data_IF_574707739861
#
_entry.id   IF_574707739861
#
_cell.length_a   1.000
_cell.length_b   1.000
_cell.length_c   1.000
_cell.angle_alpha   90.00
_cell.angle_beta   90.00
_cell.angle_gamma   90.00
#
_symmetry.space_group_name_H-M   'P 1'
#
loop_
_entity.id
_entity.type
_entity.pdbx_description
1 polymer ?
#
# COMPACT_ATOMS: atom_id res chain seq x y z
N UNK A 1 8.10 18.39 -3.85
CA UNK A 1 7.10 17.39 -3.23
C UNK A 1 8.19 16.55 -2.46
N UNK A 2 7.12 16.71 -1.13
CA UNK A 2 8.15 15.79 0.37
C UNK A 2 8.09 14.07 -0.15
N UNK A 3 9.25 13.65 -0.24
CA UNK A 3 9.59 12.13 -0.63
C UNK A 3 9.92 11.40 0.89
N UNK A 4 10.19 12.43 1.76
CA UNK A 4 10.26 11.79 3.45
C UNK A 4 9.77 12.69 4.50
N UNK A 5 9.07 12.56 4.97
CA UNK A 5 8.28 12.89 6.40
C UNK A 5 10.11 13.03 6.87
N UNK A 6 9.81 14.22 8.28
CA UNK A 6 10.25 14.69 8.82
C UNK A 6 11.11 13.45 10.03
N UNK A 7 11.83 13.29 10.51
CA UNK A 7 12.30 11.92 11.46
C UNK A 7 13.48 12.86 12.74
N UNK A 8 12.95 12.99 13.48
CA UNK A 8 13.59 12.94 15.54
C UNK A 8 13.64 15.12 14.52
N UNK A 9 15.08 15.47 14.56
CA UNK A 9 15.79 16.44 14.56
C UNK A 9 15.90 16.82 13.15
N UNK A 10 16.01 15.75 12.29
CA UNK A 10 15.97 16.09 10.60
C UNK A 10 14.93 16.85 10.20
N UNK A 11 14.86 17.66 8.63
CA UNK A 11 13.75 18.42 8.80
C UNK A 11 13.60 17.02 7.31
N UNK A 12 12.23 17.53 6.32
CA UNK A 12 11.49 16.81 5.59
C UNK A 12 12.61 16.39 4.08
N UNK A 13 12.61 15.28 3.41
CA UNK A 13 13.30 15.36 2.16
C UNK A 13 12.46 15.58 1.14
N UNK A 14 12.68 16.57 0.27
CA UNK A 14 12.20 17.33 -0.76
C UNK A 14 13.17 16.67 -2.08
N UNK A 15 11.77 16.78 -2.62
CA UNK A 15 12.17 16.50 -4.92
C UNK A 15 11.22 17.54 -5.65
N UNK A 16 12.37 17.92 -6.64
CA UNK A 16 11.70 18.93 -7.77
C UNK A 16 10.75 17.92 -8.77
N UNK A 17 11.03 16.78 -9.02
CA UNK A 17 10.52 15.71 -9.59
C UNK A 17 9.16 15.29 -9.24
N UNK A 18 8.09 16.33 -9.45
CA UNK A 18 6.59 15.38 -8.70
C UNK A 18 6.21 14.65 -9.64
N UNK A 19 5.74 13.95 -8.83
CA UNK A 19 5.16 12.69 -9.06
C UNK A 19 3.33 12.27 -8.34
N UNK A 20 2.26 12.43 -9.45
CA UNK A 20 1.10 12.34 -8.80
C UNK A 20 0.54 10.86 -8.86
N UNK A 21 0.34 9.87 -7.91
CA UNK A 21 -0.10 8.51 -7.89
C UNK A 21 -1.78 8.76 -8.21
N UNK A 22 -2.04 7.81 -9.15
CA UNK A 22 -3.40 7.74 -9.08
C UNK A 22 -3.51 6.22 -9.10
N UNK A 23 -4.35 5.50 -9.19
CA UNK A 23 -5.22 3.89 -8.84
C UNK A 23 -4.61 3.43 -9.89
N UNK A 24 -4.10 3.39 -11.16
CA UNK A 24 -3.74 2.58 -12.15
C UNK A 24 -2.54 3.17 -12.78
N UNK A 25 -2.24 4.64 -12.62
CA UNK A 25 -0.89 5.34 -13.12
C UNK A 25 -0.33 5.83 -12.08
N UNK A 26 0.90 6.16 -12.31
CA UNK A 26 1.19 7.45 -11.29
C UNK A 26 1.76 8.42 -13.08
N UNK A 27 1.28 9.53 -12.70
CA UNK A 27 1.16 11.20 -13.80
C UNK A 27 3.07 11.58 -12.94
N UNK A 28 3.37 11.72 -14.03
CA UNK A 28 5.15 12.52 -13.86
C UNK A 28 5.55 14.02 -14.65
N UNK A 29 4.53 14.99 -13.99
CA UNK A 29 4.27 16.25 -15.17
C UNK A 29 5.65 16.54 -15.47
N UNK A 30 5.84 17.15 -16.95
CA UNK A 30 7.02 17.54 -17.42
C UNK A 30 8.18 16.57 -17.58
N UNK A 31 8.02 15.39 -17.42
CA UNK A 31 8.43 14.38 -18.34
C UNK A 31 8.38 13.66 -19.13
N UNK A 32 9.65 12.36 -19.56
CA UNK A 32 9.38 11.76 -20.82
C UNK A 32 9.29 10.60 -20.03
N UNK A 33 9.52 10.10 -18.72
CA UNK A 33 9.24 8.85 -17.71
C UNK A 33 7.86 8.27 -18.84
N UNK A 34 8.52 7.02 -19.27
CA UNK A 34 7.52 5.87 -19.10
C UNK A 34 7.73 4.64 -18.59
N UNK A 35 6.90 4.03 -18.30
CA UNK A 35 7.41 2.75 -17.37
C UNK A 35 6.04 1.93 -17.08
N UNK A 36 6.29 0.74 -16.90
CA UNK A 36 5.52 -0.38 -16.84
C UNK A 36 5.83 -1.22 -16.08
N UNK A 37 4.89 -1.65 -14.77
CA UNK A 37 5.46 -2.20 -13.46
C UNK A 37 5.77 -3.34 -13.87
N UNK A 38 6.94 -4.00 -13.71
CA UNK A 38 7.52 -5.28 -13.83
C UNK A 38 6.91 -7.04 -13.40
N UNK A 39 5.59 -6.52 -12.19
CA UNK A 39 4.77 -7.55 -11.78
C UNK A 39 3.65 -7.93 -12.63
N UNK A 40 3.87 -7.37 -13.60
CA UNK A 40 2.62 -7.87 -14.88
C UNK A 40 3.27 -8.59 -15.15
N UNK A 41 2.11 -9.58 -15.81
CA UNK A 41 2.35 -10.59 -17.20
C UNK A 41 2.68 -9.72 -18.36
N UNK A 42 3.54 -10.10 -19.04
CA UNK A 42 3.96 -9.89 -20.27
C UNK A 42 2.99 -9.35 -21.36
N UNK A 43 2.03 -10.03 -21.85
CA UNK A 43 0.79 -9.97 -22.91
C UNK A 43 -0.05 -8.48 -22.06
N UNK A 44 0.07 -8.68 -20.58
CA UNK A 44 -0.73 -7.37 -20.01
C UNK A 44 0.19 -6.51 -20.00
N UNK A 45 1.36 -6.39 -19.88
CA UNK A 45 2.75 -5.02 -20.37
C UNK A 45 2.29 -4.74 -21.92
N UNK A 46 2.18 -5.44 -22.82
CA UNK A 46 2.14 -5.21 -23.91
C UNK A 46 0.24 -4.41 -24.51
N UNK A 47 -0.30 -5.28 -23.94
CA UNK A 47 -1.92 -4.42 -23.78
C UNK A 47 -2.41 -2.99 -23.47
N UNK A 48 -1.31 -2.57 -22.34
CA UNK A 48 -1.05 -1.64 -21.19
C UNK A 48 -0.74 -0.52 -21.95
N UNK A 49 0.58 -0.98 -22.84
CA UNK A 49 1.64 -0.02 -23.34
C UNK A 49 0.96 0.56 -24.78
N UNK A 50 0.22 -0.51 -25.37
CA UNK A 50 -0.66 -0.01 -26.33
C UNK A 50 -1.78 0.90 -26.62
N UNK A 51 -2.64 0.77 -25.25
CA UNK A 51 -3.78 1.66 -24.45
C UNK A 51 -3.25 2.72 -24.70
N UNK A 52 -2.09 3.08 -23.77
CA UNK A 52 -1.73 4.23 -23.33
C UNK A 52 -0.97 4.88 -23.96
N UNK A 53 -0.40 4.30 -25.47
CA UNK A 53 -0.01 5.48 -26.47
C UNK A 53 -0.75 6.11 -26.57
N UNK A 54 -2.03 5.78 -26.87
CA UNK A 54 -3.34 6.74 -27.59
C UNK A 54 -3.57 7.79 -26.75
N UNK A 55 -3.20 7.66 -25.55
CA UNK A 55 -4.14 8.87 -24.58
C UNK A 55 -3.04 9.54 -23.86
N UNK A 56 -1.75 9.03 -23.88
CA UNK A 56 -1.07 9.66 -23.10
C UNK A 56 -0.80 11.19 -23.75
N UNK A 57 -0.73 12.10 -22.60
CA UNK A 57 0.14 13.79 -23.28
C UNK A 57 1.65 13.22 -23.27
N UNK A 58 1.56 14.22 -24.78
CA UNK A 58 3.28 14.22 -25.19
C UNK A 58 4.07 14.88 -23.91
N UNK A 59 3.42 15.76 -23.18
CA UNK A 59 4.69 16.43 -22.26
C UNK A 59 4.93 15.73 -21.05
N UNK A 60 4.24 15.13 -20.84
CA UNK A 60 3.89 14.19 -19.64
C UNK A 60 4.21 12.88 -19.32
N UNK A 61 4.79 12.59 -18.17
CA UNK A 61 5.35 11.24 -18.19
C UNK A 61 4.22 10.00 -17.53
N UNK A 62 4.69 9.08 -17.59
CA UNK A 62 3.80 7.87 -17.36
C UNK A 62 4.24 6.77 -16.53
N UNK A 63 3.66 6.25 -15.51
CA UNK A 63 4.34 4.75 -14.76
C UNK A 63 3.11 3.99 -14.50
N UNK A 64 2.89 2.80 -15.25
CA UNK A 64 1.74 1.62 -14.79
C UNK A 64 2.04 0.86 -13.76
N UNK A 65 0.93 1.18 -13.04
CA UNK A 65 0.68 0.31 -11.56
C UNK A 65 0.60 -0.85 -11.72
N UNK A 66 0.70 -1.89 -10.58
CA UNK A 66 0.08 -3.34 -10.53
C UNK A 66 -1.29 -3.54 -10.64
N UNK A 67 -1.60 -2.92 -10.11
CA UNK A 67 -3.30 -2.85 -9.98
C UNK A 67 -3.92 -2.14 -11.26
N UNK A 68 -3.23 -1.50 -12.39
CA UNK A 68 -3.79 -1.47 -13.54
C UNK A 68 -4.07 -3.42 -14.41
N UNK A 69 -3.76 -4.16 -14.15
CA UNK A 69 -4.00 -5.39 -14.37
C UNK A 69 -5.94 -5.76 -14.72
N UNK A 70 -5.95 -5.82 -16.08
CA UNK A 70 -7.26 -5.91 -16.16
C UNK A 70 -8.08 -4.80 -16.58
N UNK A 71 -6.84 -3.49 -15.74
CA UNK A 71 -7.88 -2.72 -16.44
C UNK A 71 -8.54 -1.98 -18.07
N UNK A 72 -9.36 -1.71 -17.88
CA UNK A 72 -10.29 -1.35 -19.26
C UNK A 72 -9.78 0.21 -19.62
N UNK A 73 -9.58 0.23 -20.65
CA UNK A 73 -9.39 1.91 -21.34
C UNK A 73 -9.85 2.84 -20.79
N UNK A 74 -11.24 2.55 -20.63
CA UNK A 74 -11.60 3.67 -20.19
C UNK A 74 -11.59 3.91 -18.55
N UNK A 75 -11.43 2.63 -17.48
CA UNK A 75 -10.83 3.13 -16.39
C UNK A 75 -9.50 3.98 -16.23
N UNK A 76 -8.18 3.81 -17.72
CA UNK A 76 -7.11 4.53 -17.66
C UNK A 76 -7.10 5.73 -17.97
N UNK A 77 -7.90 5.99 -18.62
CA UNK A 77 -8.46 7.42 -19.06
C UNK A 77 -9.33 8.56 -18.23
N UNK A 78 -10.00 7.51 -17.39
CA UNK A 78 -10.29 8.27 -16.18
C UNK A 78 -9.46 8.96 -15.73
N UNK A 79 -8.79 7.41 -15.32
CA UNK A 79 -8.06 7.91 -14.08
C UNK A 79 -6.41 9.00 -14.23
N UNK A 80 -6.48 8.85 -16.11
CA UNK A 80 -5.28 9.64 -16.38
C UNK A 80 -5.75 11.24 -16.52
N UNK A 81 -6.75 11.13 -16.54
CA UNK A 81 -7.79 12.79 -16.83
C UNK A 81 -8.10 13.02 -15.68
N UNK A 82 -8.33 12.05 -14.44
CA UNK A 82 -8.19 13.15 -12.97
C UNK A 82 -6.85 13.46 -12.74
N UNK A 83 -5.69 13.04 -13.04
CA UNK A 83 -4.55 13.11 -12.60
C UNK A 83 -3.99 14.43 -13.68
N UNK A 84 -4.07 14.58 -14.42
CA UNK A 84 -4.30 15.98 -15.51
C UNK A 84 -4.67 16.89 -14.89
N UNK A 85 -5.84 17.16 -14.55
CA UNK A 85 -6.69 18.03 -13.83
C UNK A 85 -6.01 18.34 -12.57
N UNK A 86 -5.69 17.48 -11.92
CA UNK A 86 -5.00 18.22 -10.23
C UNK A 86 -3.90 18.55 -10.82
N UNK A 87 -3.00 18.27 -11.70
CA UNK A 87 -2.07 18.58 -12.15
C UNK A 87 -2.07 20.07 -12.36
N UNK A 88 -2.77 20.30 -13.24
CA UNK A 88 -3.52 22.08 -13.78
C UNK A 88 -4.07 22.73 -12.82
N UNK A 89 -4.37 21.68 -11.82
CA UNK A 89 -5.07 23.08 -10.39
C UNK A 89 -4.07 23.00 -9.81
N UNK A 90 -2.80 22.57 -9.58
CA UNK A 90 -1.42 22.73 -8.97
C UNK A 90 -1.05 23.96 -9.34
N UNK A 91 -0.86 23.73 -11.02
CA UNK A 91 -0.12 24.88 -11.63
C UNK A 91 -0.87 26.40 -11.51
N UNK A 92 -1.99 26.35 -11.12
CA UNK A 92 -2.87 26.85 -11.24
C UNK A 92 -2.83 27.93 -10.32
N UNK A 93 -2.59 27.22 -8.97
CA UNK A 93 -2.74 27.73 -7.69
C UNK A 93 -0.92 27.85 -7.49
N UNK A 94 -0.06 27.33 -8.23
CA UNK A 94 1.26 27.60 -8.06
C UNK A 94 1.75 29.09 -8.63
N UNK A 95 1.00 29.18 -9.98
CA UNK A 95 1.03 30.84 -11.27
C UNK A 95 0.54 32.12 -10.48
N UNK A 96 -0.67 31.60 -9.13
CA UNK A 96 -1.28 32.53 -8.05
C UNK A 96 -0.02 33.06 -7.54
N UNK A 97 0.24 34.91 -7.38
CA UNK A 97 0.64 35.76 -6.47
C UNK A 97 0.33 35.58 -4.99
N UNK A 98 0.08 34.83 -4.54
CA UNK A 98 -0.70 34.77 -2.81
C UNK A 98 0.81 34.63 -2.02
N UNK A 99 0.90 34.85 -0.65
CA UNK A 99 2.42 34.56 0.19
C UNK A 99 2.21 33.11 -0.08
N UNK A 100 3.72 32.86 0.40
CA UNK A 100 4.23 31.78 0.52
C UNK A 100 5.22 31.92 1.91
N UNK A 101 4.96 30.73 2.20
CA UNK A 101 4.87 28.78 2.23
C UNK A 101 3.42 29.11 2.06
N UNK A 102 2.79 28.02 1.33
CA UNK A 102 1.70 27.27 1.40
C UNK A 102 1.37 26.40 0.67
N UNK A 103 0.86 24.97 0.99
CA UNK A 103 0.49 23.63 0.43
C UNK A 103 -0.43 24.11 -1.29
N UNK A 104 0.44 23.89 -2.09
CA UNK A 104 -0.76 23.47 -3.53
C UNK A 104 -1.32 22.47 -3.45
N UNK A 105 -0.87 21.23 -2.94
CA UNK A 105 -1.21 19.94 -3.02
C UNK A 105 -1.45 19.25 -2.07
N UNK A 106 -2.72 18.41 -1.25
CA UNK A 106 -2.18 17.63 0.13
C UNK A 106 -2.44 16.13 -0.38
N UNK A 107 -2.51 15.33 -0.14
CA UNK A 107 -2.55 13.77 -0.35
C UNK A 107 -3.73 13.43 0.22
N UNK A 108 -4.50 12.76 -0.40
CA UNK A 108 -6.03 12.07 0.38
C UNK A 108 -5.38 11.28 1.78
N UNK A 109 -6.86 11.65 2.26
CA UNK A 109 -6.41 10.75 3.56
C UNK A 109 -6.03 9.59 3.64
N UNK A 110 -5.35 8.56 4.69
CA UNK A 110 -5.20 7.32 4.88
C UNK A 110 -6.18 6.57 4.24
N UNK A 111 -7.12 6.79 4.43
CA UNK A 111 -7.92 5.94 4.18
C UNK A 111 -8.79 5.94 2.57
N UNK A 112 -8.59 7.12 1.82
CA UNK A 112 -8.51 6.71 0.17
C UNK A 112 -7.30 6.34 -0.39
N UNK A 113 -6.10 6.98 0.24
CA UNK A 113 -4.88 6.14 -0.44
C UNK A 113 -4.70 4.77 0.37
N UNK A 114 -5.33 3.73 1.09
CA UNK A 114 -5.30 2.56 1.13
C UNK A 114 -6.34 2.25 -0.07
N UNK A 115 -7.31 2.32 -0.30
CA UNK A 115 -8.04 1.82 -1.58
C UNK A 115 -7.37 2.59 -2.71
N UNK A 116 -6.89 3.37 -2.84
CA UNK A 116 -6.25 3.73 -4.47
C UNK A 116 -5.12 2.92 -4.77
N UNK A 117 -4.09 2.59 -3.60
CA UNK A 117 -3.20 1.53 -3.50
C UNK A 117 -3.18 0.14 -3.60
N UNK A 118 -4.15 -0.41 -2.78
CA UNK A 118 -4.72 -1.76 -2.47
C UNK A 118 -5.97 -2.23 -3.06
N UNK A 119 -7.15 -1.43 -3.19
CA UNK A 119 -8.54 -2.34 -3.12
C UNK A 119 -8.13 -2.51 -4.85
N UNK A 120 -8.64 -3.79 -4.90
CA UNK A 120 -8.60 -4.41 -6.52
C UNK A 120 -9.87 -5.22 -6.76
N UNK A 121 -10.40 -5.02 -7.51
CA UNK A 121 -11.53 -6.16 -7.59
C UNK A 121 -11.77 -7.42 -7.55
N UNK A 122 -10.32 -8.11 -7.97
CA UNK A 122 -9.93 -9.46 -7.74
C UNK A 122 -9.35 -10.08 -6.20
N UNK A 123 -9.02 -8.99 -5.45
CA UNK A 123 -8.47 -9.62 -4.23
C UNK A 123 -9.39 -9.29 -3.00
N UNK A 124 -10.06 -8.60 -3.28
CA UNK A 124 -11.78 -7.39 -1.92
C UNK A 124 -12.41 -7.88 -2.59
N UNK A 125 -13.25 -8.62 -1.69
CA UNK A 125 -14.76 -8.67 -1.80
C UNK A 125 -15.49 -7.62 -1.83
N UNK A 126 -15.38 -6.55 -0.76
CA UNK A 126 -15.94 -5.63 -0.15
C UNK A 126 -15.33 -4.78 0.75
N UNK A 127 -15.81 -3.22 1.26
CA UNK A 127 -14.70 -2.33 1.98
C UNK A 127 -16.53 -2.06 2.82
N UNK A 128 -15.87 -2.14 3.86
CA UNK A 128 -17.09 -2.15 5.29
C UNK A 128 -16.22 -0.88 5.68
N UNK A 129 -17.18 0.26 6.11
CA UNK A 129 -17.26 1.03 7.60
C UNK A 129 -18.15 0.86 7.99
N UNK A 130 -18.07 1.57 9.50
CA UNK A 130 -19.27 2.18 10.17
C UNK A 130 -19.17 3.57 10.61
N UNK A 131 -18.81 4.44 9.50
CA UNK A 131 -18.69 5.76 9.21
C UNK A 131 -19.72 5.70 8.49
N UNK A 132 -20.59 6.97 8.40
CA UNK A 132 -21.72 7.24 7.24
C UNK A 132 -20.33 7.97 5.99
N UNK A 133 -20.24 9.29 6.60
CA UNK A 133 -18.79 10.29 6.53
C UNK A 133 -17.82 9.94 5.45
N UNK A 134 -17.18 8.75 6.20
CA UNK A 134 -15.93 7.66 5.68
C UNK A 134 -16.38 6.85 3.86
N UNK A 135 -17.92 5.84 4.37
CA UNK A 135 -18.55 5.81 3.44
C UNK A 135 -18.69 6.56 1.80
N UNK A 136 -19.53 7.72 2.54
CA UNK A 136 -19.22 8.83 1.61
C UNK A 136 -18.50 9.17 0.52
N UNK A 137 -17.50 9.50 1.48
CA UNK A 137 -16.23 9.89 1.10
C UNK A 137 -15.53 8.91 -0.20
N UNK A 138 -15.83 7.74 0.16
CA UNK A 138 -15.29 6.29 -0.64
C UNK A 138 -15.73 6.18 -2.03
N UNK A 139 -17.05 6.16 -1.53
CA UNK A 139 -18.20 6.13 -2.95
C UNK A 139 -17.92 7.46 -3.98
N UNK A 140 -17.72 8.43 -3.51
CA UNK A 140 -17.30 10.04 -4.14
C UNK A 140 -15.91 9.66 -5.43
N UNK A 141 -14.89 9.28 -4.21
CA UNK A 141 -13.76 8.48 -4.92
C UNK A 141 -14.21 7.79 -5.82
N UNK A 142 -14.53 6.30 -5.83
CA UNK A 142 -14.92 5.17 -6.87
C UNK A 142 -15.55 5.71 -7.75
N UNK A 143 -16.87 6.47 -7.44
CA UNK A 143 -17.21 7.08 -8.71
C UNK A 143 -16.84 8.02 -9.72
N UNK A 144 -16.22 8.49 -8.97
CA UNK A 144 -14.86 9.16 -9.91
C UNK A 144 -13.92 8.10 -10.98
N UNK A 145 -13.81 7.60 -10.61
CA UNK A 145 -12.71 6.47 -11.06
C UNK A 145 -12.84 4.97 -11.36
N UNK A 146 -13.31 4.55 -10.81
CA UNK A 146 -13.91 3.23 -11.01
C UNK A 146 -15.47 2.74 -10.34
N UNK A 147 -16.26 2.97 -10.89
CA UNK A 147 -17.67 3.26 -10.87
C UNK A 147 -18.26 1.66 -10.40
N UNK A 148 -17.91 0.85 -11.38
CA UNK A 148 -18.52 -0.48 -10.89
C UNK A 148 -17.67 -1.24 -9.42
N UNK A 149 -17.27 -0.63 -8.90
CA UNK A 149 -16.60 -0.84 -7.32
C UNK A 149 -17.05 -0.04 -6.03
N UNK A 150 -17.87 1.23 -6.43
CA UNK A 150 -18.79 1.97 -5.58
C UNK A 150 -19.84 0.57 -4.99
N UNK A 151 -20.06 -0.56 -5.78
CA UNK A 151 -21.85 -1.07 -4.84
C UNK A 151 -21.03 -2.13 -4.58
N UNK A 152 -19.62 -1.79 -3.82
CA UNK A 152 -18.22 -2.95 -2.80
C UNK A 152 -18.65 -2.28 -1.86
N UNK A 153 -18.63 -0.93 -1.24
CA UNK A 153 -18.85 -0.05 0.05
C UNK A 153 -19.68 -0.42 0.53
N UNK A 154 -19.82 -1.13 2.31
CA UNK A 154 -21.46 -1.32 3.08
C UNK A 154 -20.65 -0.25 4.05
N UNK A 155 -21.97 0.21 4.35
CA UNK A 155 -22.33 0.75 6.03
C UNK A 155 -22.24 -0.41 6.72
N UNK A 156 -21.71 -0.24 7.85
CA UNK A 156 -22.04 -1.40 8.79
C UNK A 156 -22.67 -0.41 10.13
N UNK A 157 -24.08 -1.47 10.12
CA UNK A 157 -24.97 -1.07 11.59
C UNK A 157 -25.28 -2.02 12.51
N UNK A 158 -24.15 -2.84 12.04
CA UNK A 158 -24.55 -4.25 13.13
C UNK A 158 -24.24 -3.67 14.68
N UNK A 159 -24.80 -4.79 15.42
CA UNK A 159 -25.03 -4.35 16.91
C UNK A 159 -23.60 -4.17 17.85
N UNK A 160 -22.01 -5.18 17.53
CA UNK A 160 -20.97 -5.04 17.52
C UNK A 160 -20.55 -4.54 16.32
N UNK A 161 -18.86 -3.33 17.52
CA UNK A 161 -18.06 -3.07 16.50
C UNK A 161 -17.52 -3.57 15.25
N UNK A 162 -17.35 -2.76 14.06
CA UNK A 162 -16.96 -3.45 12.60
C UNK A 162 -15.85 -4.47 12.99
N UNK A 163 -14.54 -3.99 13.67
CA UNK A 163 -13.45 -4.54 14.06
C UNK A 163 -13.69 -5.93 15.00
N UNK A 164 -14.60 -5.90 15.68
CA UNK A 164 -14.57 -6.78 16.36
C UNK A 164 -16.00 -8.19 15.74
N UNK A 165 -16.87 -7.71 14.98
CA UNK A 165 -17.51 -9.17 13.77
C UNK A 165 -16.80 -9.75 13.00
N UNK A 166 -15.64 -8.23 12.38
CA UNK A 166 -15.03 -9.20 11.80
C UNK A 166 -13.45 -10.21 12.31
N UNK A 167 -13.45 -10.72 13.64
CA UNK A 167 -12.46 -10.73 14.25
C UNK A 167 -10.96 -10.35 14.02
N UNK A 168 -11.65 -8.71 13.80
CA UNK A 168 -10.12 -8.11 13.20
C UNK A 168 -9.61 -7.84 14.81
N UNK A 169 -9.75 -7.39 15.69
CA UNK A 169 -9.49 -7.22 17.31
C UNK A 169 -8.41 -8.06 17.29
N UNK A 170 -8.79 -9.51 17.62
CA UNK A 170 -8.28 -10.24 18.27
C UNK A 170 -6.48 -10.25 17.15
N UNK A 171 -6.67 -10.42 16.05
CA UNK A 171 -5.82 -10.51 15.34
C UNK A 171 -4.77 -9.38 15.40
N UNK A 172 -5.28 -7.98 15.77
CA UNK A 172 -4.88 -7.01 16.24
C UNK A 172 -3.47 -7.07 17.31
N UNK A 173 -4.54 -7.45 18.23
CA UNK A 173 -4.11 -7.94 19.53
C UNK A 173 -2.80 -8.77 19.11
N UNK A 174 -3.23 -10.15 18.91
CA UNK A 174 -2.34 -11.48 18.17
C UNK A 174 -0.71 -10.73 17.28
N UNK A 175 -1.15 -9.43 16.77
CA UNK A 175 0.18 -9.42 16.11
C UNK A 175 0.67 -8.66 16.68
N UNK A 176 0.50 -7.61 17.65
CA UNK A 176 1.21 -6.75 18.13
C UNK A 176 1.27 -7.25 19.37
N UNK A 177 1.91 -8.31 20.12
CA UNK A 177 2.41 -8.90 20.93
C UNK A 177 3.87 -9.17 21.03
N UNK A 178 4.25 -8.96 22.02
CA UNK A 178 6.23 -9.61 21.50
C UNK A 178 6.34 -10.86 20.82
N UNK A 179 5.40 -11.86 21.55
CA UNK A 179 5.65 -13.23 20.95
C UNK A 179 4.81 -13.27 19.83
N UNK A 180 4.80 -13.64 18.64
CA UNK A 180 4.23 -14.24 17.52
C UNK A 180 4.34 -15.95 17.25
N UNK A 181 3.69 -16.47 17.35
CA UNK A 181 3.27 -17.81 16.85
C UNK A 181 3.02 -18.40 15.73
N UNK A 182 4.45 -19.16 15.17
CA UNK A 182 4.09 -19.77 13.93
C UNK A 182 3.11 -20.82 13.50
N UNK A 183 2.83 -21.23 12.42
CA UNK A 183 1.78 -22.38 12.41
C UNK A 183 2.15 -23.69 12.93
N UNK A 184 3.74 -23.83 12.75
CA UNK A 184 4.36 -25.27 13.11
C UNK A 184 4.57 -25.38 14.42
N UNK A 185 4.11 -24.25 15.38
CA UNK A 185 4.19 -24.77 16.86
C UNK A 185 5.72 -23.47 17.83
N UNK A 186 6.32 -23.08 16.64
CA UNK A 186 7.40 -22.50 16.58
C UNK A 186 6.83 -20.95 16.98
N UNK A 187 7.61 -19.69 17.49
CA UNK A 187 7.40 -18.57 17.70
C UNK A 187 8.57 -17.23 17.14
N UNK A 188 8.16 -16.42 17.00
CA UNK A 188 9.32 -15.17 16.86
C UNK A 188 8.66 -14.10 18.13
N UNK A 189 9.86 -13.50 18.63
CA UNK A 189 10.57 -12.80 19.91
C UNK A 189 10.79 -11.24 19.31
N UNK A 190 9.99 -10.04 19.38
CA UNK A 190 10.01 -9.24 18.80
C UNK A 190 10.79 -7.87 19.18
N UNK A 191 11.75 -7.55 19.57
CA UNK A 191 12.65 -6.83 20.32
C UNK A 191 12.87 -5.57 19.84
N UNK A 192 12.25 -4.00 20.01
CA UNK A 192 12.24 -2.70 19.55
C UNK A 192 13.90 -2.48 20.83
N UNK A 193 15.15 -1.60 20.27
CA UNK A 193 16.22 -1.35 21.31
C UNK A 193 16.03 0.30 20.17
N UNK A 194 17.39 1.31 20.52
CA UNK A 194 17.17 2.33 20.41
C UNK A 194 16.81 2.59 18.78
N UNK A 195 17.83 1.98 18.46
CA UNK A 195 18.38 2.51 17.07
C UNK A 195 18.40 1.01 15.99
N UNK A 196 17.97 -0.70 16.36
CA UNK A 196 17.15 -1.48 16.03
C UNK A 196 16.46 -2.37 16.10
N UNK A 197 15.79 -2.87 15.19
CA UNK A 197 14.82 -4.16 16.22
C UNK A 197 15.05 -5.32 15.65
N UNK A 198 15.40 -6.52 16.83
CA UNK A 198 15.77 -7.71 16.97
C UNK A 198 14.40 -8.38 16.74
N UNK A 199 14.92 -9.36 15.86
CA UNK A 199 13.66 -10.69 16.06
C UNK A 199 14.20 -12.13 16.11
N UNK A 200 13.95 -12.73 17.31
CA UNK A 200 14.55 -14.14 17.50
C UNK A 200 13.77 -15.33 17.23
N UNK A 201 14.04 -16.28 16.69
CA UNK A 201 13.16 -17.31 16.14
C UNK A 201 13.28 -19.00 16.63
N UNK A 202 12.76 -18.97 17.25
CA UNK A 202 12.21 -20.73 18.23
C UNK A 202 11.90 -21.71 17.67
N UNK A 203 11.92 -22.96 18.02
CA UNK A 203 11.25 -23.75 17.07
C UNK A 203 10.09 -23.86 18.22
N UNK A 204 9.93 -23.63 19.93
CA UNK A 204 9.16 -23.69 20.87
C UNK A 204 8.40 -25.29 20.62
N UNK A 205 7.48 -25.42 20.54
CA UNK A 205 6.64 -27.10 20.80
C UNK A 205 6.69 -27.90 19.74
N UNK A 206 7.86 -27.00 18.45
CA UNK A 206 7.57 -27.95 16.95
C UNK A 206 8.64 -28.93 17.05
N UNK A 207 8.90 -29.74 17.44
CA UNK A 207 9.65 -31.10 17.67
C UNK A 207 9.28 -32.35 16.97
N UNK A 208 10.02 -32.31 15.75
CA UNK A 208 9.63 -33.17 14.66
C UNK A 208 10.17 -34.61 15.17
N UNK A 209 9.15 -35.46 14.35
CA UNK A 209 9.68 -36.87 14.78
C UNK A 209 10.87 -37.57 14.64
N UNK A 210 11.82 -37.17 13.76
CA UNK A 210 12.46 -38.06 13.24
C UNK A 210 13.82 -36.69 12.67
N UNK A 211 13.89 -35.74 11.87
CA UNK A 211 14.68 -35.11 11.86
C UNK A 211 14.89 -33.40 12.10
N UNK A 212 15.59 -33.31 12.98
CA UNK A 212 16.05 -31.62 13.63
C UNK A 212 15.92 -30.95 12.41
N UNK A 213 17.33 -31.29 11.67
CA UNK A 213 17.60 -30.50 10.62
C UNK A 213 16.60 -29.92 9.41
N UNK A 214 15.53 -30.46 9.11
CA UNK A 214 14.53 -30.01 8.78
C UNK A 214 13.58 -29.70 9.44
N UNK A 215 13.30 -30.02 10.77
CA UNK A 215 12.67 -28.96 11.49
C UNK A 215 12.58 -27.60 11.68
N UNK A 216 14.16 -27.61 11.63
CA UNK A 216 14.80 -26.12 12.12
C UNK A 216 14.68 -25.41 10.49
N UNK A 217 14.60 -25.77 9.38
CA UNK A 217 14.63 -25.88 8.20
C UNK A 217 13.15 -25.18 7.69
N UNK A 218 12.34 -26.08 8.20
CA UNK A 218 10.81 -25.48 8.45
C UNK A 218 10.56 -24.62 8.62
N UNK A 219 11.01 -24.17 10.35
CA UNK A 219 10.57 -23.32 11.07
C UNK A 219 11.35 -21.86 10.66
N UNK A 220 12.20 -21.91 9.69
CA UNK A 220 13.29 -20.70 9.71
C UNK A 220 11.97 -20.55 8.42
N UNK A 221 11.57 -21.14 7.65
CA UNK A 221 10.99 -20.50 6.04
C UNK A 221 9.70 -20.32 6.90
N UNK A 222 8.90 -20.64 7.88
CA UNK A 222 7.89 -20.20 8.31
C UNK A 222 8.23 -18.80 8.82
N UNK A 223 9.17 -18.36 9.80
CA UNK A 223 9.87 -17.24 10.45
C UNK A 223 10.09 -16.31 9.39
N UNK A 224 10.40 -16.31 8.20
CA UNK A 224 10.70 -15.40 6.96
C UNK A 224 9.51 -15.13 6.78
N UNK A 225 8.52 -16.03 6.54
CA UNK A 225 7.18 -15.47 5.82
C UNK A 225 6.38 -14.06 6.90
N UNK A 226 6.45 -15.02 7.95
CA UNK A 226 6.14 -14.06 9.44
C UNK A 226 6.71 -12.51 9.86
N UNK A 227 7.69 -12.98 9.67
CA UNK A 227 8.78 -11.55 10.00
C UNK A 227 8.37 -10.67 8.56
N UNK A 228 8.49 -11.12 7.59
CA UNK A 228 8.18 -9.90 6.13
C UNK A 228 6.72 -9.82 6.90
N UNK A 229 5.93 -10.39 7.09
CA UNK A 229 4.18 -9.51 8.06
C UNK A 229 4.49 -8.95 8.73
N UNK A 230 4.94 -9.24 9.88
CA UNK A 230 5.11 -8.27 11.17
C UNK A 230 5.38 -7.16 10.41
N UNK A 231 6.51 -7.13 9.69
CA UNK A 231 7.21 -5.71 9.57
C UNK A 231 6.26 -4.79 9.24
N UNK A 232 5.35 -5.18 7.94
CA UNK A 232 4.64 -4.66 7.19
C UNK A 232 3.62 -3.94 8.80
N UNK A 233 2.72 -5.11 9.88
CA UNK A 233 1.61 -4.88 10.39
C UNK A 233 2.37 -3.48 11.51
N UNK A 234 2.81 -3.96 11.65
CA UNK A 234 4.04 -2.85 12.65
C UNK A 234 4.79 -1.33 12.18
N UNK A 235 4.78 -1.52 11.00
CA UNK A 235 5.49 -0.47 10.65
C UNK A 235 6.80 -0.22 10.75
N UNK A 236 7.43 -1.31 11.08
CA UNK A 236 8.82 -1.23 11.47
C UNK A 236 10.14 -1.06 10.59
N UNK A 237 10.40 0.03 10.39
CA UNK A 237 11.54 0.72 9.21
C UNK A 237 12.83 0.83 10.65
N UNK A 238 13.92 0.75 9.34
CA UNK A 238 15.25 0.71 10.14
C UNK A 238 16.24 -0.38 10.24
N UNK A 239 17.07 -0.40 10.96
CA UNK A 239 18.21 -1.85 10.90
C UNK A 239 17.50 -3.12 11.40
N UNK A 240 17.07 -3.96 10.91
CA UNK A 240 16.69 -5.19 11.36
C UNK A 240 17.01 -6.30 11.51
N UNK A 241 17.83 -6.96 12.66
CA UNK A 241 17.93 -8.39 12.95
C UNK A 241 18.00 -9.88 13.11
N UNK A 242 17.94 -10.35 12.65
CA UNK A 242 16.68 -11.77 12.28
C UNK A 242 18.11 -12.88 13.10
N UNK A 243 17.63 -13.23 14.64
CA UNK A 243 18.54 -14.52 14.75
C UNK A 243 17.90 -15.75 14.43
N UNK A 244 17.73 -16.19 12.93
CA UNK A 244 16.98 -17.62 12.59
C UNK A 244 18.48 -18.94 13.64
N UNK A 245 17.37 -19.77 13.64
CA UNK A 245 17.78 -20.93 13.74
C UNK A 245 19.06 -21.45 13.62
N UNK A 246 20.22 -21.73 14.12
CA UNK A 246 21.09 -22.64 13.44
C UNK A 246 20.93 -23.59 12.60
N UNK A 247 21.19 -23.56 11.04
CA UNK A 247 21.25 -24.73 9.96
C UNK A 247 22.64 -25.25 9.86
#
# INVERSE_FOLDING_TARGET
QVTKDPIGGKGSRLTQEISLPGRFVVFVPNSQTFGISRRLPDAERQRLKDVLKKIKPNEHGLIVRTAAEGASAEELEADLKYLTQQWADIEKKAKKREKAPRALYEEPDLTIRVIRDHFTDAEYKEIVTDSPAIRDEIVAYLHALSPELAGKVKLHEGPLPLLEEYHVTEQIHKALDRKVWLPSGGYLVIDKAEALTVIDVNTGKHVGKANLEETVTGTNLEAAEEVARQLRLRDIGGIIIIDFIDM
#
